data_IF_663107104404
#
_entry.id   IF_663107104404
#
_cell.length_a   1.000
_cell.length_b   1.000
_cell.length_c   1.000
_cell.angle_alpha   90.00
_cell.angle_beta   90.00
_cell.angle_gamma   90.00
#
_symmetry.space_group_name_H-M   'P 1'
#
loop_
_entity.id
_entity.type
_entity.pdbx_description
1 polymer ?
#
# COMPACT_ATOMS: atom_id res chain seq x y z
N UNK A 1 1.35 10.34 -9.48
CA UNK A 1 2.49 11.44 -10.30
C UNK A 1 1.80 11.56 -11.32
N UNK A 2 1.79 10.40 -12.18
CA UNK A 2 1.15 10.98 -14.11
C UNK A 2 -0.24 11.85 -14.11
N UNK A 3 -0.99 11.44 -13.29
CA UNK A 3 -2.20 12.53 -13.34
C UNK A 3 -2.20 13.50 -13.29
N UNK A 4 -1.44 13.66 -11.90
CA UNK A 4 -1.41 15.44 -11.17
C UNK A 4 -0.22 16.18 -11.97
N UNK A 5 0.93 15.49 -12.90
CA UNK A 5 2.09 16.33 -12.70
C UNK A 5 2.67 16.03 -14.47
N UNK A 6 1.69 15.12 -15.05
CA UNK A 6 2.45 14.93 -16.39
C UNK A 6 3.23 13.85 -16.12
N UNK A 7 3.43 12.67 -17.56
CA UNK A 7 4.49 11.59 -18.08
C UNK A 7 5.74 11.65 -17.49
N UNK A 8 6.63 13.15 -17.96
CA UNK A 8 7.74 13.05 -17.90
C UNK A 8 8.05 13.62 -16.63
N UNK A 9 7.46 14.71 -15.72
CA UNK A 9 7.47 14.89 -14.24
C UNK A 9 7.34 13.61 -13.23
N UNK A 10 6.45 12.84 -13.45
CA UNK A 10 6.15 11.51 -12.88
C UNK A 10 7.29 10.66 -12.84
N UNK A 11 7.99 10.18 -14.40
CA UNK A 11 9.02 9.37 -14.32
C UNK A 11 10.59 9.95 -13.74
N UNK A 12 10.27 11.13 -13.57
CA UNK A 12 11.83 11.89 -13.08
C UNK A 12 11.68 11.52 -11.37
N UNK A 13 10.16 11.87 -10.76
CA UNK A 13 9.95 11.90 -9.56
C UNK A 13 10.39 10.16 -8.78
N UNK A 14 10.00 9.69 -9.68
CA UNK A 14 9.96 7.72 -9.50
C UNK A 14 11.76 7.51 -9.71
N UNK A 15 12.22 7.72 -10.68
CA UNK A 15 13.66 7.91 -10.65
C UNK A 15 14.20 8.52 -9.62
N UNK A 16 14.55 9.89 -9.53
CA UNK A 16 14.55 10.25 -7.81
C UNK A 16 14.35 9.56 -6.75
N UNK A 17 13.33 9.36 -6.54
CA UNK A 17 13.36 8.53 -5.40
C UNK A 17 13.68 7.05 -4.83
N UNK A 18 13.90 6.64 -5.95
CA UNK A 18 14.85 5.04 -6.20
C UNK A 18 16.20 5.54 -6.23
N UNK A 19 16.77 6.83 -6.45
CA UNK A 19 18.33 7.12 -6.82
C UNK A 19 18.35 7.42 -4.89
N UNK A 20 17.30 8.23 -4.57
CA UNK A 20 17.14 8.72 -2.46
C UNK A 20 17.54 6.89 -1.74
N UNK A 21 16.52 6.34 -2.17
CA UNK A 21 16.49 5.03 -0.82
C UNK A 21 17.84 4.31 -1.33
N UNK A 22 18.11 3.85 -2.31
CA UNK A 22 19.76 3.78 -2.88
C UNK A 22 20.49 3.81 -2.24
N UNK A 23 20.89 5.37 -2.25
CA UNK A 23 21.99 6.49 -1.68
C UNK A 23 21.47 6.15 -0.21
N UNK A 24 20.77 6.32 0.28
CA UNK A 24 20.36 5.69 2.02
C UNK A 24 20.51 4.46 2.43
N UNK A 25 20.29 3.78 1.68
CA UNK A 25 20.53 2.13 2.35
C UNK A 25 22.08 1.79 1.70
N UNK A 26 22.73 2.44 1.07
CA UNK A 26 24.24 1.98 0.55
C UNK A 26 25.42 2.89 1.52
N UNK A 27 24.64 4.51 1.85
CA UNK A 27 25.01 5.59 2.68
C UNK A 27 25.05 4.95 4.43
N UNK A 28 24.09 4.41 5.09
CA UNK A 28 24.08 4.25 5.99
C UNK A 28 23.97 2.77 6.31
N UNK A 29 24.59 2.03 5.81
CA UNK A 29 24.60 -0.02 5.62
C UNK A 29 23.79 -0.25 6.01
N UNK A 30 22.09 0.29 5.88
CA UNK A 30 21.40 -0.15 6.60
C UNK A 30 21.16 -2.21 5.61
N UNK A 31 20.40 -3.03 6.29
CA UNK A 31 20.22 -4.10 5.56
C UNK A 31 18.78 -4.34 5.22
N UNK A 32 18.33 -4.53 4.12
CA UNK A 32 16.87 -4.96 3.43
C UNK A 32 16.18 -5.52 4.32
N UNK A 33 14.94 -5.04 5.53
CA UNK A 33 13.91 -6.09 5.87
C UNK A 33 12.85 -6.23 4.71
N UNK A 34 12.90 -7.81 4.52
CA UNK A 34 12.09 -8.33 3.57
C UNK A 34 10.29 -8.14 4.36
N UNK A 35 10.10 -8.00 5.80
CA UNK A 35 9.13 -7.72 6.86
C UNK A 35 8.26 -6.81 6.44
N UNK A 36 8.46 -6.16 6.07
CA UNK A 36 8.14 -4.68 5.10
C UNK A 36 6.93 -4.85 4.36
N UNK A 37 7.21 -6.26 3.52
CA UNK A 37 5.93 -5.95 2.56
C UNK A 37 5.21 -6.82 3.48
N UNK A 38 4.55 -7.65 4.34
CA UNK A 38 3.49 -8.03 4.78
C UNK A 38 3.03 -7.00 5.68
N UNK A 39 4.13 -6.31 6.22
CA UNK A 39 3.10 -4.89 6.97
C UNK A 39 2.50 -4.33 6.43
N UNK A 40 2.57 -3.96 4.74
CA UNK A 40 2.27 -3.49 3.75
C UNK A 40 1.05 -3.85 3.36
N UNK A 41 1.23 -5.30 2.90
CA UNK A 41 -0.22 -6.06 2.63
C UNK A 41 -1.17 -5.92 3.76
N UNK A 42 -0.80 -6.55 5.06
CA UNK A 42 -1.89 -6.29 6.21
C UNK A 42 -2.31 -5.04 6.30
N UNK A 43 -1.74 -3.95 6.09
CA UNK A 43 -1.90 -2.32 5.75
C UNK A 43 -2.99 -2.44 4.59
N UNK A 44 -2.89 -3.16 3.75
CA UNK A 44 -3.81 -3.09 2.18
C UNK A 44 -4.98 -3.65 2.73
N UNK A 45 -5.11 -4.95 3.09
CA UNK A 45 -6.34 -5.68 3.38
C UNK A 45 -7.16 -4.97 4.49
N UNK A 46 -6.38 -4.04 5.73
CA UNK A 46 -7.36 -3.27 6.89
C UNK A 46 -7.97 -2.11 5.73
N UNK A 47 -7.48 -1.26 4.82
CA UNK A 47 -8.30 -0.39 3.90
C UNK A 47 -9.14 -1.18 3.45
N UNK A 48 -9.17 -2.32 2.47
CA UNK A 48 -9.75 -2.33 1.72
C UNK A 48 -11.38 -2.90 1.96
N UNK A 49 -11.16 -3.76 3.59
CA UNK A 49 -12.18 -4.26 4.44
C UNK A 49 -12.47 -2.86 4.58
N UNK A 50 -12.40 -2.02 5.63
CA UNK A 50 -12.98 -0.67 5.48
C UNK A 50 -13.46 -0.02 5.01
N UNK A 51 -12.86 -0.09 3.34
CA UNK A 51 -13.60 0.24 2.42
C UNK A 51 -15.09 -0.08 2.22
N UNK A 52 -14.86 -1.50 2.43
CA UNK A 52 -16.05 -2.79 1.78
C UNK A 52 -16.90 -2.42 2.98
N UNK A 53 -16.87 -2.39 4.29
CA UNK A 53 -17.37 -1.66 5.09
C UNK A 53 -18.19 -0.43 5.18
N UNK A 54 -17.53 0.81 4.59
CA UNK A 54 -18.06 1.44 4.20
C UNK A 54 -19.54 1.94 2.88
N UNK A 55 -19.20 1.08 2.25
CA UNK A 55 -19.93 0.45 1.14
C UNK A 55 -21.31 0.02 1.74
N UNK A 56 -21.01 -1.09 2.26
CA UNK A 56 -21.92 -1.84 2.81
C UNK A 56 -23.04 -1.04 3.35
N UNK A 57 -22.27 -0.39 4.35
CA UNK A 57 -23.32 0.78 5.38
C UNK A 57 -23.78 2.07 4.29
N UNK A 58 -23.52 2.31 3.52
CA UNK A 58 -24.15 3.33 2.54
C UNK A 58 -25.16 2.76 2.17
N UNK A 59 -25.41 1.71 2.02
CA UNK A 59 -26.27 1.34 1.16
C UNK A 59 -27.12 0.01 2.15
N UNK A 60 -27.34 0.96 3.46
CA UNK A 60 -28.13 0.03 4.85
C UNK A 60 -27.96 -1.39 4.97
N UNK A 61 -26.64 -1.87 4.77
CA UNK A 61 -25.90 -3.37 5.09
C UNK A 61 -25.07 -3.23 6.09
N UNK A 62 -25.28 -4.46 6.58
CA UNK A 62 -23.86 -4.36 7.75
C UNK A 62 -23.01 -5.67 7.11
N UNK A 63 -21.79 -5.81 6.72
CA UNK A 63 -20.97 -6.55 7.18
C UNK A 63 -20.54 -7.64 7.60
N UNK A 64 -20.88 -8.54 7.92
CA UNK A 64 -20.56 -9.64 9.60
C UNK A 64 -19.44 -10.75 8.76
N UNK A 65 -18.19 -10.69 9.41
CA UNK A 65 -17.52 -11.77 8.80
C UNK A 65 -17.89 -13.08 8.89
N UNK A 66 -17.84 -13.67 8.05
CA UNK A 66 -18.29 -15.18 7.89
C UNK A 66 -16.90 -15.90 8.52
N UNK A 67 -17.24 -16.64 9.46
CA UNK A 67 -16.53 -17.33 10.53
C UNK A 67 -16.05 -18.06 9.46
N UNK A 68 -14.82 -18.30 9.28
CA UNK A 68 -14.38 -19.53 7.66
C UNK A 68 -14.65 -20.90 8.62
N UNK A 69 -16.07 -21.57 8.38
CA UNK A 69 -16.07 -22.92 8.96
C UNK A 69 -15.29 -23.08 7.25
N UNK A 70 -14.51 -23.37 6.52
CA UNK A 70 -13.89 -24.19 5.39
C UNK A 70 -13.92 -25.66 5.47
N UNK A 71 -14.80 -26.06 4.86
CA UNK A 71 -14.68 -27.48 4.82
C UNK A 71 -13.18 -27.81 3.81
#
# INVERSE_FOLDING_TARGET
MKAKLGPKAATMATAHKIATIFYTIIKNQVEYDETIWEARDAQRERRLEAKLKRQAKRLGYELVPIESNAA
#
